data_IF_579672443022
#
_entry.id   IF_579672443022
#
_cell.length_a   1.000
_cell.length_b   1.000
_cell.length_c   1.000
_cell.angle_alpha   90.00
_cell.angle_beta   90.00
_cell.angle_gamma   90.00
#
_symmetry.space_group_name_H-M   'P 1'
#
loop_
_entity.id
_entity.type
_entity.pdbx_description
1 polymer ?
#
# COMPACT_ATOMS: atom_id res chain seq x y z
N UNK A 1 -1.58 6.67 28.27
CA UNK A 1 -2.96 5.82 27.77
C UNK A 1 -3.42 6.30 27.13
N UNK A 2 -4.41 6.15 25.09
CA UNK A 2 -4.66 7.06 23.98
C UNK A 2 -5.94 6.50 24.87
N UNK A 3 -6.41 7.74 24.14
CA UNK A 3 -8.13 8.33 24.23
C UNK A 3 -8.72 7.17 23.64
N UNK A 4 -9.39 6.56 24.77
CA UNK A 4 -10.67 5.34 24.31
C UNK A 4 -12.14 5.75 24.75
N UNK A 5 -13.20 5.17 24.19
CA UNK A 5 -14.17 5.80 24.36
C UNK A 5 -15.57 3.98 24.45
N UNK A 6 -16.78 4.53 24.66
CA UNK A 6 -17.29 3.12 24.28
C UNK A 6 -17.90 2.86 22.89
N UNK A 7 -17.85 3.38 22.00
CA UNK A 7 -18.07 3.44 20.85
C UNK A 7 -16.71 2.88 20.12
N UNK A 8 -15.74 3.34 20.45
CA UNK A 8 -14.47 3.12 19.68
C UNK A 8 -13.41 2.75 21.24
N UNK A 9 -13.31 1.63 21.27
CA UNK A 9 -12.78 0.98 22.59
C UNK A 9 -11.11 0.51 22.36
N UNK A 10 -11.05 0.90 20.74
CA UNK A 10 -9.34 0.54 20.23
C UNK A 10 -8.64 1.56 20.32
N UNK A 11 -9.04 3.28 20.52
CA UNK A 11 -7.96 4.02 20.73
C UNK A 11 -8.89 5.24 19.18
N UNK A 12 -8.22 6.47 19.43
CA UNK A 12 -7.96 7.25 18.61
C UNK A 12 -7.12 7.45 17.69
N UNK A 13 -7.19 7.26 16.05
CA UNK A 13 -6.30 7.63 15.34
C UNK A 13 -6.50 9.08 14.60
N UNK A 14 -5.41 9.79 14.40
CA UNK A 14 -5.17 11.19 13.82
C UNK A 14 -4.83 10.86 12.15
N UNK A 15 -5.68 11.26 11.34
CA UNK A 15 -5.16 10.75 9.77
C UNK A 15 -5.38 11.90 9.11
N UNK A 16 -4.71 12.02 8.05
CA UNK A 16 -4.36 12.56 7.54
C UNK A 16 -4.27 12.08 6.00
N UNK A 17 -5.13 11.90 4.93
CA UNK A 17 -4.38 11.53 3.72
C UNK A 17 -5.12 12.80 2.42
N UNK A 18 -3.75 12.92 1.90
CA UNK A 18 -4.09 14.05 0.92
C UNK A 18 -3.64 13.76 -0.50
N UNK A 19 -3.58 14.70 -1.64
CA UNK A 19 -2.63 14.64 -2.68
C UNK A 19 -2.35 15.83 -2.92
N UNK A 20 -1.04 16.15 -2.72
CA UNK A 20 -0.28 17.64 -2.95
C UNK A 20 0.27 17.35 -4.04
N UNK A 21 0.04 19.06 -4.91
CA UNK A 21 0.79 19.40 -6.20
C UNK A 21 1.78 20.68 -5.43
N UNK A 22 3.06 20.24 -6.16
CA UNK A 22 3.82 21.41 -6.18
C UNK A 22 4.36 21.98 -7.73
N UNK A 23 4.84 23.14 -7.65
CA UNK A 23 5.24 23.84 -9.03
C UNK A 23 6.08 24.90 -8.43
N UNK A 24 6.74 25.27 -9.30
CA UNK A 24 7.73 26.52 -9.19
C UNK A 24 9.26 26.13 -8.69
N UNK A 25 9.76 24.77 -9.58
CA UNK A 25 11.08 24.58 -9.04
C UNK A 25 11.70 25.29 -8.90
N UNK A 26 12.43 25.61 -8.44
CA UNK A 26 13.59 26.40 -8.15
C UNK A 26 15.12 25.61 -7.99
N UNK A 27 16.08 25.05 -8.83
CA UNK A 27 17.27 25.02 -8.26
C UNK A 27 18.11 25.32 -7.20
N UNK A 28 18.66 25.10 -6.03
CA UNK A 28 19.18 25.41 -4.86
C UNK A 28 20.48 24.84 -4.96
N UNK A 29 21.15 23.45 -5.30
CA UNK A 29 21.89 22.60 -5.05
C UNK A 29 22.22 21.48 -6.20
N UNK A 30 23.27 20.58 -5.88
CA UNK A 30 22.73 19.48 -6.80
C UNK A 30 21.76 18.50 -6.21
N UNK A 31 21.74 18.41 -5.07
CA UNK A 31 20.46 17.63 -4.82
C UNK A 31 19.11 18.64 -4.23
N UNK A 32 18.90 19.83 -3.99
CA UNK A 32 17.95 20.42 -3.83
C UNK A 32 17.21 21.51 -5.05
N UNK A 33 16.01 21.18 -4.50
CA UNK A 33 15.35 22.44 -5.20
C UNK A 33 13.94 22.97 -3.96
N UNK A 34 13.85 24.59 -4.36
CA UNK A 34 12.77 24.88 -3.77
C UNK A 34 11.44 24.38 -4.45
N UNK A 35 10.55 24.48 -3.79
CA UNK A 35 9.17 23.92 -4.74
C UNK A 35 8.38 24.67 -4.09
N UNK A 36 7.17 25.31 -4.75
CA UNK A 36 5.63 26.18 -3.92
C UNK A 36 4.84 24.89 -4.16
N UNK A 37 3.68 24.79 -2.63
CA UNK A 37 2.83 23.93 -2.58
C UNK A 37 1.75 25.00 -3.16
N UNK A 38 0.94 24.07 -4.09
CA UNK A 38 0.35 25.03 -5.28
C UNK A 38 -1.13 24.48 -4.78
N UNK A 39 -1.82 23.10 -4.40
CA UNK A 39 -2.58 22.56 -3.57
C UNK A 39 -2.60 21.21 -2.93
N UNK A 40 -3.13 21.23 -1.58
CA UNK A 40 -3.49 19.81 -0.78
C UNK A 40 -5.03 19.04 -1.01
N UNK A 41 -5.18 18.36 -1.28
CA UNK A 41 -6.76 18.09 -1.80
C UNK A 41 -6.79 16.68 -0.70
N UNK A 42 -7.16 16.89 0.31
CA UNK A 42 -7.94 15.85 1.27
C UNK A 42 -8.57 14.66 0.51
N UNK A 43 -8.63 13.65 1.23
CA UNK A 43 -9.68 12.36 0.87
C UNK A 43 -10.67 12.59 1.90
N UNK A 44 -10.74 12.86 2.89
CA UNK A 44 -11.51 13.84 4.29
C UNK A 44 -11.21 14.56 4.28
N UNK A 45 -12.51 15.88 4.63
CA UNK A 45 -12.66 17.25 4.97
C UNK A 45 -12.04 16.89 6.59
N UNK A 46 -10.95 17.81 6.34
CA UNK A 46 -10.14 18.30 8.04
C UNK A 46 -10.78 18.18 9.01
N UNK A 47 -11.03 17.93 10.27
CA UNK A 47 -11.38 18.30 10.77
C UNK A 47 -12.89 17.36 12.04
N UNK A 48 -13.33 16.55 10.42
CA UNK A 48 -14.24 15.25 10.65
C UNK A 48 -13.82 14.31 11.26
N UNK A 49 -14.78 14.00 12.12
CA UNK A 49 -14.08 12.27 12.57
C UNK A 49 -15.36 11.36 12.17
N UNK A 50 -15.03 9.90 12.22
CA UNK A 50 -15.82 8.78 11.83
C UNK A 50 -14.95 7.45 12.88
N UNK A 51 -15.99 6.63 12.94
CA UNK A 51 -15.81 5.26 13.83
C UNK A 51 -15.43 4.21 13.08
N UNK A 52 -15.00 3.63 12.78
CA UNK A 52 -14.58 2.74 11.88
C UNK A 52 -14.09 1.14 13.03
N UNK A 53 -14.83 -0.07 13.12
CA UNK A 53 -14.04 -0.97 13.82
C UNK A 53 -13.29 -1.31 15.11
N UNK A 54 -14.37 0.17 15.21
CA UNK A 54 -13.86 0.48 17.35
C UNK A 54 -12.76 1.22 17.18
N UNK A 55 -12.33 1.78 16.50
CA UNK A 55 -11.53 3.10 16.27
C UNK A 55 -12.00 3.99 15.74
N UNK A 56 -11.53 5.53 16.25
CA UNK A 56 -12.04 7.38 15.72
C UNK A 56 -11.02 7.39 15.55
N UNK A 57 -11.12 7.50 14.18
CA UNK A 57 -10.39 8.66 13.40
C UNK A 57 -10.95 9.96 13.37
N UNK A 58 -9.85 10.55 13.07
CA UNK A 58 -10.03 12.24 13.45
C UNK A 58 -9.07 12.60 12.26
N UNK A 59 -9.79 13.21 11.73
CA UNK A 59 -9.55 14.08 10.26
C UNK A 59 -8.75 15.14 10.32
N UNK A 60 -7.36 15.46 9.98
CA UNK A 60 -6.17 16.50 10.41
C UNK A 60 -5.68 17.19 9.14
N UNK A 61 -5.28 18.25 8.83
CA UNK A 61 -4.32 18.76 8.25
C UNK A 61 -3.48 18.32 8.06
N UNK A 62 -2.26 18.28 6.84
CA UNK A 62 -1.46 17.48 6.63
C UNK A 62 0.01 18.35 7.88
N UNK A 63 -0.07 17.33 8.99
CA UNK A 63 0.83 18.03 9.87
C UNK A 63 1.96 18.31 9.45
N UNK A 64 2.73 19.19 9.70
CA UNK A 64 4.04 20.15 8.75
C UNK A 64 4.13 20.40 8.08
N UNK A 65 2.73 20.84 7.24
CA UNK A 65 2.58 21.50 5.92
C UNK A 65 1.90 22.43 6.18
N UNK A 66 0.76 22.72 7.34
CA UNK A 66 0.24 23.43 7.68
C UNK A 66 0.81 24.83 7.31
N UNK A 67 -0.01 26.39 6.79
CA UNK A 67 0.55 27.32 6.59
C UNK A 67 2.42 27.90 5.72
N UNK A 68 2.40 26.39 5.25
CA UNK A 68 3.56 26.40 4.28
C UNK A 68 3.12 26.72 2.43
N UNK A 69 4.06 27.99 1.96
CA UNK A 69 3.72 28.20 0.80
C UNK A 69 4.99 27.43 0.23
N UNK A 70 6.36 27.55 0.43
CA UNK A 70 7.51 26.68 -0.16
C UNK A 70 7.95 25.78 0.88
N UNK A 71 8.42 24.55 0.14
CA UNK A 71 9.22 23.27 0.67
C UNK A 71 10.81 22.88 0.36
N UNK A 72 11.30 22.35 0.83
CA UNK A 72 12.66 22.05 -0.20
C UNK A 72 12.46 20.55 -0.38
N UNK A 73 12.55 20.34 -1.95
CA UNK A 73 12.20 18.66 -2.69
C UNK A 73 14.07 18.39 -2.63
N UNK A 74 14.30 17.26 -2.00
CA UNK A 74 15.24 16.32 -2.32
C UNK A 74 15.36 15.23 -3.20
N UNK A 75 16.22 15.09 -3.88
CA UNK A 75 16.50 14.11 -5.14
C UNK A 75 16.89 12.36 -4.70
N UNK A 76 16.45 11.97 -5.06
CA UNK A 76 17.28 10.55 -4.65
C UNK A 76 18.71 10.54 -5.46
N UNK A 77 19.38 9.94 -3.88
CA UNK A 77 21.00 9.65 -4.38
C UNK A 77 21.56 10.83 -3.19
N UNK A 78 20.62 11.84 -3.00
CA UNK A 78 21.28 13.15 -1.72
C UNK A 78 21.56 12.36 -0.67
N UNK A 79 23.16 12.42 -0.19
CA UNK A 79 23.83 12.08 0.97
C UNK A 79 23.16 13.10 1.77
N UNK A 80 23.67 12.09 3.03
CA UNK A 80 23.17 12.76 4.78
C UNK A 80 23.77 13.87 5.18
N UNK A 81 24.87 14.66 4.45
CA UNK A 81 25.44 16.25 4.81
C UNK A 81 24.83 17.04 3.73
N UNK A 82 23.99 16.50 2.86
CA UNK A 82 23.29 17.69 1.99
C UNK A 82 22.10 17.98 2.27
N UNK A 83 21.40 17.55 3.78
CA UNK A 83 19.95 16.95 3.88
C UNK A 83 19.73 17.95 5.51
N UNK A 84 19.32 18.83 5.43
CA UNK A 84 18.61 19.02 7.08
C UNK A 84 18.60 18.53 7.95
N UNK A 85 18.70 19.25 9.19
CA UNK A 85 18.86 18.13 10.29
C UNK A 85 18.02 17.29 10.75
N UNK A 86 16.73 17.99 10.33
CA UNK A 86 15.13 17.60 10.50
C UNK A 86 14.79 16.47 9.80
N UNK A 87 14.96 16.65 8.19
CA UNK A 87 14.78 15.39 7.21
C UNK A 87 16.05 14.41 8.02
N UNK A 88 17.16 14.62 7.96
CA UNK A 88 18.00 13.48 9.02
C UNK A 88 17.65 12.63 10.28
N UNK A 89 16.88 13.58 11.01
CA UNK A 89 15.67 13.26 12.32
C UNK A 89 14.69 12.10 11.90
N UNK A 90 13.90 12.48 10.98
CA UNK A 90 12.65 11.67 10.50
C UNK A 90 13.25 10.51 9.32
N UNK A 91 13.93 10.06 9.39
CA UNK A 91 15.23 8.75 8.45
C UNK A 91 15.00 7.85 10.07
N UNK A 92 14.59 7.30 9.84
CA UNK A 92 14.73 6.19 11.06
C UNK A 92 16.09 5.53 10.63
N UNK A 93 16.83 4.72 9.48
CA UNK A 93 17.96 4.51 9.29
C UNK A 93 18.36 4.62 9.09
N UNK A 94 18.96 5.51 8.87
CA UNK A 94 20.36 5.92 8.81
C UNK A 94 21.02 6.37 7.63
N UNK A 95 20.06 5.96 6.31
CA UNK A 95 20.54 5.86 5.46
C UNK A 95 21.41 6.92 5.05
N UNK A 96 22.52 6.24 4.20
CA UNK A 96 23.76 7.61 3.92
C UNK A 96 22.78 8.18 2.41
N UNK A 97 22.38 7.86 1.94
CA UNK A 97 21.89 8.28 0.91
C UNK A 97 20.32 8.32 0.65
N UNK A 98 19.73 8.89 0.36
CA UNK A 98 18.66 9.05 0.02
C UNK A 98 17.71 7.85 -1.12
N UNK A 99 17.17 6.62 -1.08
CA UNK A 99 16.95 5.85 -1.72
C UNK A 99 15.69 6.51 -3.11
N UNK A 100 14.87 7.50 -2.51
CA UNK A 100 13.60 8.15 -2.96
C UNK A 100 13.55 9.59 -2.40
N UNK A 101 12.80 10.41 -3.08
CA UNK A 101 12.70 11.71 -2.98
C UNK A 101 11.98 11.86 -1.77
N UNK A 102 12.53 13.01 -1.04
CA UNK A 102 12.04 13.64 0.09
C UNK A 102 11.91 15.06 0.00
N UNK A 103 10.91 15.56 0.81
CA UNK A 103 10.53 17.30 1.27
C UNK A 103 11.29 17.64 2.59
N UNK A 104 11.52 18.70 2.75
CA UNK A 104 11.54 19.43 3.97
C UNK A 104 11.40 20.44 4.35
N UNK A 105 10.38 21.04 5.40
CA UNK A 105 10.16 22.06 5.53
C UNK A 105 10.56 22.56 7.15
N UNK A 106 11.55 23.62 6.95
CA UNK A 106 12.72 23.84 7.40
C UNK A 106 12.45 24.83 8.45
N UNK A 107 11.28 25.89 7.95
CA UNK A 107 9.94 26.43 8.86
C UNK A 107 9.18 26.29 9.88
N UNK A 108 8.17 24.94 9.23
CA UNK A 108 8.42 24.19 10.42
C UNK A 108 9.06 22.68 11.16
N UNK A 109 10.24 22.86 10.99
CA UNK A 109 10.99 21.64 11.35
C UNK A 109 10.49 20.14 10.97
N UNK A 110 10.00 20.15 9.97
CA UNK A 110 9.49 18.65 9.09
C UNK A 110 10.18 17.93 8.52
N UNK A 111 9.78 17.11 8.20
CA UNK A 111 10.76 16.02 6.89
C UNK A 111 9.45 15.07 6.32
N UNK A 112 9.41 14.30 5.34
CA UNK A 112 8.59 13.74 4.75
C UNK A 112 9.85 12.93 3.44
N UNK A 113 9.62 11.43 3.83
CA UNK A 113 10.67 10.49 3.02
C UNK A 113 9.50 10.21 2.17
N UNK A 114 9.75 10.40 0.69
CA UNK A 114 9.02 9.29 -0.33
C UNK A 114 9.43 7.80 -0.06
N UNK A 115 8.76 7.08 -0.64
CA UNK A 115 8.92 5.69 -1.28
C UNK A 115 8.58 5.19 -2.38
N UNK A 116 9.69 4.35 -2.77
CA UNK A 116 9.21 4.10 -4.56
C UNK A 116 8.06 2.85 -4.08
N UNK A 117 6.46 3.28 -4.37
CA UNK A 117 5.99 1.99 -4.57
C UNK A 117 5.58 1.31 -5.19
N UNK A 118 6.47 1.40 -6.78
CA UNK A 118 6.60 0.18 -7.60
C UNK A 118 7.63 -0.80 -6.56
N UNK A 119 8.43 0.00 -6.32
CA UNK A 119 9.52 -1.36 -5.64
C UNK A 119 9.39 -2.27 -4.51
N UNK A 120 8.39 -0.95 -3.40
CA UNK A 120 7.50 -1.85 -2.58
C UNK A 120 6.93 -2.59 -2.96
N UNK A 121 6.16 -2.43 -4.03
CA UNK A 121 5.33 -3.60 -4.24
C UNK A 121 6.07 -5.31 -5.25
N UNK A 122 7.39 -4.70 -5.60
CA UNK A 122 8.01 -5.70 -6.11
C UNK A 122 8.90 -7.07 -4.67
N UNK A 123 9.03 -6.05 -3.85
CA UNK A 123 9.36 -6.69 -2.58
C UNK A 123 8.08 -7.10 -1.95
N UNK A 124 7.13 -6.76 -2.21
CA UNK A 124 5.99 -7.48 -1.61
C UNK A 124 5.39 -8.80 -1.81
N UNK A 125 5.67 -8.77 -3.43
CA UNK A 125 5.36 -9.77 -4.13
C UNK A 125 6.92 -11.01 -4.18
N UNK A 126 7.98 -10.84 -3.84
CA UNK A 126 9.32 -11.21 -3.16
C UNK A 126 8.64 -11.92 -1.85
N UNK A 127 8.23 -11.40 -0.87
CA UNK A 127 7.79 -11.60 0.59
C UNK A 127 6.85 -13.04 0.17
N UNK A 128 5.92 -12.69 -0.58
CA UNK A 128 4.78 -13.27 -0.73
C UNK A 128 5.27 -15.18 -1.19
N UNK A 129 5.98 -14.75 -2.10
CA UNK A 129 6.74 -15.98 -3.42
C UNK A 129 7.41 -16.68 -1.68
N UNK A 130 8.35 -16.36 -1.17
CA UNK A 130 8.91 -17.06 -0.32
C UNK A 130 8.42 -16.97 1.01
N UNK A 131 6.61 -16.42 1.21
CA UNK A 131 5.94 -17.24 1.97
C UNK A 131 4.86 -18.33 1.87
N UNK A 132 4.91 -18.20 0.59
CA UNK A 132 4.61 -19.13 -0.41
C UNK A 132 5.06 -20.73 -0.14
N UNK A 133 6.34 -20.65 -0.68
CA UNK A 133 7.42 -21.52 -0.23
C UNK A 133 6.90 -22.51 1.07
N UNK A 134 7.30 -21.83 2.07
CA UNK A 134 6.72 -22.46 3.46
C UNK A 134 5.45 -23.08 3.81
N UNK A 135 4.17 -22.20 3.14
CA UNK A 135 3.46 -22.86 2.79
C UNK A 135 2.73 -23.98 2.08
N UNK A 136 3.65 -24.15 1.34
CA UNK A 136 3.48 -25.73 -0.11
C UNK A 136 4.08 -26.45 1.01
N UNK A 137 4.91 -25.98 1.71
CA UNK A 137 5.95 -27.29 2.79
C UNK A 137 5.10 -27.57 4.09
N UNK A 138 4.01 -26.73 4.30
CA UNK A 138 3.71 -27.00 5.38
C UNK A 138 1.87 -27.83 4.98
N UNK A 139 1.37 -27.76 3.94
CA UNK A 139 0.51 -28.00 2.73
C UNK A 139 0.86 -30.02 2.25
N UNK A 140 2.28 -29.59 2.00
CA UNK A 140 2.60 -31.21 2.04
C UNK A 140 3.09 -31.98 2.89
N UNK A 141 2.92 -31.69 4.19
CA UNK A 141 3.18 -32.43 5.82
C UNK A 141 2.07 -32.14 6.45
N UNK A 142 0.77 -31.84 6.22
CA UNK A 142 -0.48 -32.07 6.71
C UNK A 142 -1.20 -33.17 6.28
N UNK A 143 -2.25 -33.82 7.27
CA UNK A 143 -2.42 -34.96 7.30
C UNK A 143 -4.10 -35.48 7.47
N UNK A 144 -4.83 -33.98 7.54
CA UNK A 144 -6.08 -33.80 7.77
C UNK A 144 -6.51 -32.41 7.17
N UNK A 145 -7.84 -32.82 6.38
CA UNK A 145 -8.62 -32.42 5.69
C UNK A 145 -8.65 -31.20 5.82
N UNK A 146 -8.71 -30.59 7.04
CA UNK A 146 -8.94 -29.37 7.67
C UNK A 146 -7.66 -28.67 7.50
N UNK A 147 -6.35 -29.34 7.86
CA UNK A 147 -4.97 -28.18 8.01
C UNK A 147 -5.20 -28.00 6.44
N UNK A 148 -5.96 -29.15 5.23
CA UNK A 148 -5.05 -28.77 3.85
C UNK A 148 -6.59 -27.64 3.64
N UNK A 149 -7.19 -27.55 4.01
CA UNK A 149 -8.48 -26.27 3.86
C UNK A 149 -7.74 -24.99 4.04
N UNK A 150 -7.49 -25.27 5.34
CA UNK A 150 -6.50 -23.51 5.98
C UNK A 150 -5.65 -23.34 5.49
N UNK A 151 -4.46 -24.14 5.11
CA UNK A 151 -3.63 -23.74 4.43
C UNK A 151 -3.82 -23.35 3.11
N UNK A 152 -4.61 -23.76 2.24
CA UNK A 152 -4.64 -23.04 1.28
C UNK A 152 -5.82 -22.09 1.30
N UNK A 153 -6.41 -21.60 2.13
CA UNK A 153 -7.03 -20.54 2.26
C UNK A 153 -6.14 -19.36 2.68
N UNK A 154 -5.15 -19.55 3.50
CA UNK A 154 -3.96 -18.66 3.94
C UNK A 154 -3.50 -18.38 2.52
N UNK A 155 -2.77 -19.70 1.75
CA UNK A 155 -2.51 -19.31 0.40
C UNK A 155 -2.98 -18.37 -0.41
N UNK A 156 -4.25 -18.15 -0.46
CA UNK A 156 -5.22 -17.47 -1.54
C UNK A 156 -5.17 -15.99 -0.65
N UNK A 157 -5.88 -16.03 0.39
CA UNK A 157 -5.66 -14.52 1.17
C UNK A 157 -4.18 -14.12 1.11
N UNK A 158 -3.42 -14.41 1.18
CA UNK A 158 -1.53 -14.32 0.88
C UNK A 158 -1.80 -13.41 -0.21
N UNK A 159 -1.78 -14.00 -1.75
CA UNK A 159 -1.83 -13.24 -2.59
C UNK A 159 -3.20 -12.61 -2.71
N UNK A 160 -4.41 -12.36 -2.23
CA UNK A 160 -5.46 -11.58 -2.52
C UNK A 160 -5.14 -10.01 -1.57
N UNK A 161 -4.50 -9.98 -0.35
CA UNK A 161 -3.50 -8.95 0.13
C UNK A 161 -2.50 -8.66 -1.03
N UNK A 162 -1.80 -9.14 -1.66
CA UNK A 162 -0.89 -8.99 -2.60
C UNK A 162 -1.16 -8.16 -3.73
N UNK A 163 -2.51 -8.68 -4.50
CA UNK A 163 -2.92 -8.00 -5.06
C UNK A 163 -3.90 -6.92 -5.19
N UNK A 164 -4.65 -6.42 -3.35
CA UNK A 164 -4.81 -5.68 -3.40
C UNK A 164 -4.31 -4.11 -2.95
N UNK A 165 -2.91 -4.41 -2.33
CA UNK A 165 -1.63 -3.69 -2.57
C UNK A 165 -1.17 -2.91 -3.47
N UNK A 166 -1.17 -4.12 -4.73
CA UNK A 166 -0.79 -3.54 -6.14
C UNK A 166 -1.74 -2.77 -6.70
N UNK A 167 -3.10 -2.91 -6.28
CA UNK A 167 -4.24 -2.21 -6.85
C UNK A 167 -4.25 -0.69 -6.46
N UNK A 168 -3.87 -0.54 -5.07
CA UNK A 168 -3.84 0.72 -4.63
C UNK A 168 -2.88 1.75 -4.44
N UNK A 169 -1.52 1.06 -5.24
CA UNK A 169 -0.49 1.91 -5.98
C UNK A 169 -0.80 1.98 -7.26
N UNK A 170 -1.36 1.21 -7.61
CA UNK A 170 -1.63 1.75 -9.53
C UNK A 170 -2.73 2.82 -9.32
N UNK A 171 -3.30 2.69 -8.55
CA UNK A 171 -4.38 3.47 -8.25
C UNK A 171 -3.97 5.20 -8.14
N UNK A 172 -2.48 5.29 -7.46
CA UNK A 172 -1.23 6.17 -6.98
C UNK A 172 -0.72 6.90 -8.02
N UNK A 173 -0.09 5.75 -8.97
CA UNK A 173 1.02 6.09 -9.38
C UNK A 173 0.26 6.18 -11.26
N UNK A 174 -0.97 5.46 -11.72
CA UNK A 174 -1.32 5.86 -13.20
C UNK A 174 -2.60 6.88 -12.97
N UNK A 175 -2.79 7.92 -14.30
CA UNK A 175 -3.37 8.72 -14.31
C UNK A 175 -5.13 8.14 -14.49
N UNK A 176 -6.24 9.04 -13.82
CA UNK A 176 -7.61 8.65 -14.32
C UNK A 176 -7.89 8.19 -15.10
N UNK A 177 -7.52 8.01 -16.05
CA UNK A 177 -8.03 7.81 -17.55
C UNK A 177 -7.89 6.28 -17.71
N UNK A 178 -6.12 5.84 -17.25
CA UNK A 178 -5.85 4.78 -17.25
C UNK A 178 -6.48 3.46 -16.33
N UNK A 179 -6.56 3.92 -15.25
CA UNK A 179 -7.03 3.48 -14.31
C UNK A 179 -8.82 3.02 -14.41
N UNK A 180 -9.33 3.97 -15.11
CA UNK A 180 -10.87 3.40 -15.72
C UNK A 180 -10.88 2.38 -16.66
N UNK A 181 -10.22 2.10 -17.44
CA UNK A 181 -9.50 0.73 -18.28
C UNK A 181 -9.30 -0.08 -17.30
N UNK A 182 -8.18 -0.05 -16.60
CA UNK A 182 -7.96 -1.09 -16.24
C UNK A 182 -9.13 -1.70 -14.43
N UNK A 183 -9.64 -0.82 -14.41
CA UNK A 183 -10.99 -1.13 -13.32
C UNK A 183 -11.76 -2.12 -14.18
N UNK A 184 -12.41 -1.84 -15.71
CA UNK A 184 -13.31 -2.34 -16.31
C UNK A 184 -12.48 -4.37 -16.72
N UNK A 185 -11.25 -4.37 -16.51
CA UNK A 185 -11.00 -5.40 -17.51
C UNK A 185 -10.55 -5.75 -15.44
N UNK A 186 -10.67 -5.23 -14.95
CA UNK A 186 -10.41 -6.29 -13.31
C UNK A 186 -11.85 -6.66 -12.89
N UNK A 187 -12.69 -5.72 -12.81
CA UNK A 187 -14.28 -6.25 -12.60
C UNK A 187 -14.85 -7.80 -13.72
N UNK A 188 -13.87 -7.95 -14.82
CA UNK A 188 -14.46 -8.57 -15.73
C UNK A 188 -13.62 -9.90 -15.27
N UNK A 189 -12.24 -10.03 -14.88
CA UNK A 189 -11.27 -11.04 -14.37
C UNK A 189 -11.89 -11.26 -13.32
N UNK A 190 -12.68 -10.39 -11.81
CA UNK A 190 -13.50 -10.92 -10.47
C UNK A 190 -14.05 -12.10 -11.02
N UNK A 191 -15.16 -11.91 -12.13
CA UNK A 191 -16.13 -12.80 -12.15
C UNK A 191 -15.65 -13.76 -12.86
N UNK A 192 -14.60 -13.79 -13.79
CA UNK A 192 -14.19 -15.25 -14.29
C UNK A 192 -12.92 -15.46 -13.33
N UNK A 193 -12.76 -15.00 -12.38
CA UNK A 193 -11.77 -15.71 -10.94
C UNK A 193 -12.91 -16.25 -9.97
N UNK A 194 -14.12 -15.82 -9.71
CA UNK A 194 -15.15 -16.62 -8.80
C UNK A 194 -16.28 -18.18 -9.40
N UNK A 195 -16.24 -17.19 -10.94
CA UNK A 195 -16.30 -18.63 -11.55
C UNK A 195 -16.51 -19.64 -12.04
N UNK A 196 -14.48 -19.64 -12.16
CA UNK A 196 -13.48 -20.80 -12.23
C UNK A 196 -13.07 -21.36 -10.64
N UNK A 197 -13.13 -20.59 -9.39
CA UNK A 197 -12.95 -21.35 -8.08
C UNK A 197 -14.15 -21.98 -7.60
N UNK A 198 -15.59 -21.46 -8.23
CA UNK A 198 -16.75 -22.10 -7.62
C UNK A 198 -16.81 -23.22 -8.26
N UNK A 199 -16.41 -23.27 -10.31
CA UNK A 199 -16.06 -24.66 -10.66
C UNK A 199 -15.40 -25.72 -10.40
N UNK A 200 -14.16 -25.26 -9.75
CA UNK A 200 -13.09 -26.20 -9.19
C UNK A 200 -13.51 -26.45 -7.53
N UNK A 201 -14.46 -26.08 -6.95
CA UNK A 201 -15.36 -26.82 -5.77
C UNK A 201 -16.18 -27.26 -6.21
N UNK A 202 -16.88 -27.07 -6.78
CA UNK A 202 -18.28 -28.07 -7.49
C UNK A 202 -17.93 -29.47 -8.10
N UNK A 203 -16.86 -29.32 -8.30
CA UNK A 203 -16.29 -30.85 -8.80
C UNK A 203 -16.38 -31.91 -7.43
N UNK A 204 -16.26 -31.43 -6.56
CA UNK A 204 -16.02 -31.77 -4.74
C UNK A 204 -17.31 -31.84 -4.13
N UNK A 205 -18.09 -31.39 -4.48
CA UNK A 205 -19.38 -30.54 -3.61
C UNK A 205 -20.22 -31.64 -3.19
N UNK A 206 -20.40 -30.78 -1.66
CA UNK A 206 -20.44 -32.25 -0.52
C UNK A 206 -19.43 -32.37 0.14
N UNK A 207 -18.45 -32.58 -0.14
CA UNK A 207 -16.84 -33.22 -0.06
C UNK A 207 -15.98 -32.19 0.86
N UNK A 208 -15.46 -32.70 1.83
CA UNK A 208 -14.29 -31.96 2.70
C UNK A 208 -13.26 -31.39 1.74
N UNK A 209 -12.71 -31.87 0.66
CA UNK A 209 -11.98 -31.28 -0.48
C UNK A 209 -12.74 -30.17 -1.07
N UNK A 210 -13.98 -29.54 -1.18
CA UNK A 210 -14.47 -28.59 -1.79
C UNK A 210 -13.82 -27.24 -1.40
N UNK A 211 -13.65 -26.68 -0.13
CA UNK A 211 -13.25 -25.55 0.01
C UNK A 211 -11.65 -25.26 0.18
N UNK A 212 -10.91 -26.24 0.00
CA UNK A 212 -9.10 -26.78 -1.01
C UNK A 212 -9.51 -26.21 -2.32
N UNK A 213 -10.40 -27.24 -3.00
CA UNK A 213 -10.21 -26.68 -4.29
C UNK A 213 -10.58 -25.77 -5.20
N UNK A 214 -11.71 -24.70 -4.24
CA UNK A 214 -12.11 -23.19 -4.29
C UNK A 214 -10.70 -22.54 -4.41
N UNK A 215 -10.10 -22.79 -3.11
CA UNK A 215 -9.08 -21.57 -2.40
C UNK A 215 -7.74 -22.06 -3.38
N UNK A 216 -7.15 -22.94 -3.65
CA UNK A 216 -6.18 -23.46 -4.61
C UNK A 216 -6.23 -22.96 -5.91
N UNK A 217 -7.97 -23.02 -6.51
CA UNK A 217 -7.61 -22.08 -7.71
C UNK A 217 -7.86 -20.74 -7.77
N UNK A 218 -8.57 -20.09 -6.14
CA UNK A 218 -8.65 -18.84 -6.38
C UNK A 218 -7.20 -18.32 -6.80
N UNK A 219 -6.19 -18.90 -5.39
CA UNK A 219 -5.40 -18.35 -5.36
C UNK A 219 -4.02 -18.58 -6.70
N UNK A 220 -4.66 -19.65 -7.77
CA UNK A 220 -3.77 -19.44 -8.66
C UNK A 220 -4.16 -18.39 -9.68
N UNK A 221 -5.35 -17.98 -9.75
CA UNK A 221 -5.96 -17.36 -10.19
C UNK A 221 -5.31 -15.35 -10.09
N UNK A 222 -5.32 -15.51 -8.74
CA UNK A 222 -4.99 -13.91 -8.09
C UNK A 222 -3.31 -14.16 -8.51
N UNK A 223 -2.98 -14.89 -8.27
CA UNK A 223 -1.24 -14.83 -8.44
C UNK A 223 -0.76 -14.51 -10.01
N UNK A 224 -0.85 -14.78 -10.61
CA UNK A 224 -1.18 -14.80 -12.09
C UNK A 224 -1.86 -13.62 -12.40
N UNK A 225 -2.91 -13.19 -11.82
CA UNK A 225 -3.44 -11.68 -12.19
C UNK A 225 -2.61 -10.70 -11.30
N UNK A 226 -1.56 -10.83 -10.22
CA UNK A 226 -0.55 -10.04 -9.86
C UNK A 226 0.32 -9.85 -10.55
N UNK A 227 1.03 -10.84 -11.22
CA UNK A 227 1.87 -10.83 -12.25
C UNK A 227 1.78 -9.97 -13.61
N UNK A 228 0.43 -10.05 -13.78
CA UNK A 228 -0.06 -9.24 -15.01
C UNK A 228 0.11 -7.93 -14.90
N UNK A 229 -0.57 -7.53 -13.47
CA UNK A 229 -0.95 -5.94 -13.17
C UNK A 229 0.86 -5.23 -12.82
N UNK A 230 1.66 -6.32 -12.23
CA UNK A 230 2.81 -5.81 -11.91
C UNK A 230 3.71 -5.00 -13.48
N UNK A 231 3.16 -5.35 -14.31
CA UNK A 231 3.44 -4.94 -15.72
C UNK A 231 3.09 -3.69 -16.16
N UNK A 232 1.95 -3.38 -15.12
CA UNK A 232 1.74 -1.88 -15.65
C UNK A 232 1.95 -0.52 -14.58
N UNK A 233 3.42 -1.38 -13.67
CA UNK A 233 4.10 -0.57 -12.84
C UNK A 233 5.05 0.01 -13.87
N UNK A 234 5.57 -0.55 -14.99
CA UNK A 234 6.81 -0.04 -15.74
C UNK A 234 6.27 0.75 -16.84
#
# INVERSE_FOLDING_TARGET
>A
MGETGQSYPKGVIYQSVFIGQLAEFRHVSEYTYSAKILSLEYENPVGTEAVQDGVLYKYTDAYGLEDTETVTLYVPGTPAQERSEELNRWLVCGETKLSFYAIGNDAHQYGFVGTDLAENIREAVASAEEKMEELDQKLQAANTQLELNDISREQYSLWDSVLNELWGALGQLKAPQDMEALTLQERSWIKEKEAASKAAGEEFEGGSMQDMAFSQKAMELTRKRVYELLKELD
#
